data_IF_569968216956
#
_entry.id   IF_569968216956
#
_cell.length_a   1.000
_cell.length_b   1.000
_cell.length_c   1.000
_cell.angle_alpha   90.00
_cell.angle_beta   90.00
_cell.angle_gamma   90.00
#
_symmetry.space_group_name_H-M   'P 1'
#
loop_
_entity.id
_entity.type
_entity.pdbx_description
1 polymer ?
#
# COMPACT_ATOMS: atom_id res chain seq x y z
N UNK A 1 4.79 6.29 -1.30
CA UNK A 1 5.95 5.10 -1.52
C UNK A 1 5.94 4.81 -3.08
N UNK A 2 6.84 4.63 -3.55
CA UNK A 2 7.20 4.65 -5.02
C UNK A 2 8.16 2.76 -5.03
N UNK A 3 7.16 2.02 -5.04
CA UNK A 3 7.53 0.90 -5.57
C UNK A 3 8.45 1.02 -7.00
N UNK A 4 9.20 1.21 -7.21
CA UNK A 4 10.57 0.66 -8.08
C UNK A 4 10.71 -0.89 -7.81
N UNK A 5 9.71 -1.40 -8.32
CA UNK A 5 10.51 -3.14 -8.61
C UNK A 5 11.59 -2.90 -9.50
N UNK A 6 12.44 -4.07 -9.56
CA UNK A 6 13.00 -4.46 -10.29
C UNK A 6 13.00 -4.84 -11.89
N UNK A 7 12.57 -4.03 -12.38
CA UNK A 7 12.47 -4.28 -14.09
C UNK A 7 13.33 -3.99 -15.00
N UNK A 8 14.63 -3.49 -14.31
CA UNK A 8 15.27 -3.11 -15.01
C UNK A 8 16.22 -4.43 -16.16
N UNK A 9 16.93 -5.40 -14.94
CA UNK A 9 17.14 -6.12 -15.18
C UNK A 9 16.55 -7.53 -15.66
N UNK A 10 15.33 -7.31 -16.08
CA UNK A 10 14.57 -8.53 -17.02
C UNK A 10 14.90 -8.28 -18.71
N UNK A 11 14.40 -6.95 -18.95
CA UNK A 11 15.17 -5.98 -20.06
C UNK A 11 16.22 -6.00 -20.99
N UNK A 12 17.34 -5.95 -20.07
CA UNK A 12 18.74 -6.25 -20.82
C UNK A 12 19.04 -7.72 -21.36
N UNK A 13 18.27 -8.70 -20.45
CA UNK A 13 18.66 -9.65 -20.95
C UNK A 13 17.83 -10.55 -22.49
N UNK A 14 16.55 -9.52 -22.83
CA UNK A 14 15.37 -9.94 -23.63
C UNK A 14 16.63 -9.32 -24.93
N UNK A 15 17.39 -8.67 -25.20
CA UNK A 15 18.07 -8.66 -26.35
C UNK A 15 19.29 -8.92 -26.87
N UNK A 16 19.93 -9.39 -25.90
CA UNK A 16 21.12 -10.02 -25.85
C UNK A 16 21.15 -11.52 -26.45
N UNK A 17 19.80 -12.28 -26.77
CA UNK A 17 19.77 -13.48 -27.90
C UNK A 17 20.54 -13.66 -29.05
N UNK A 18 21.09 -13.98 -30.18
CA UNK A 18 21.42 -14.11 -31.47
C UNK A 18 20.04 -14.06 -32.41
N UNK A 19 20.23 -13.96 -33.62
CA UNK A 19 19.47 -12.94 -34.51
C UNK A 19 18.76 -14.13 -35.11
N UNK A 20 17.79 -14.92 -34.42
CA UNK A 20 16.52 -15.77 -34.56
C UNK A 20 15.88 -14.76 -35.79
N UNK A 21 15.70 -15.08 -37.08
CA UNK A 21 14.73 -14.82 -37.67
C UNK A 21 14.08 -13.67 -38.12
N UNK A 22 14.24 -12.97 -39.45
CA UNK A 22 13.93 -11.59 -39.76
C UNK A 22 11.73 -11.29 -39.27
N UNK A 23 11.33 -12.85 -38.87
CA UNK A 23 9.80 -12.93 -38.62
C UNK A 23 9.84 -12.24 -36.98
N UNK A 24 10.44 -13.08 -36.19
CA UNK A 24 10.68 -12.70 -34.71
C UNK A 24 11.02 -11.29 -33.81
N UNK A 25 11.36 -10.53 -35.10
CA UNK A 25 11.82 -9.53 -34.56
C UNK A 25 11.42 -8.35 -34.35
N UNK A 26 10.12 -8.42 -34.78
CA UNK A 26 8.87 -7.42 -34.72
C UNK A 26 7.76 -7.72 -33.80
N UNK A 27 7.79 -9.72 -33.26
CA UNK A 27 6.70 -10.03 -32.28
C UNK A 27 7.19 -9.77 -31.48
N UNK A 28 8.63 -10.48 -30.79
CA UNK A 28 9.00 -10.17 -29.22
C UNK A 28 8.67 -8.25 -28.79
N UNK A 29 9.13 -7.50 -29.26
CA UNK A 29 8.82 -6.12 -29.06
C UNK A 29 6.98 -5.77 -29.15
N UNK A 30 6.55 -6.27 -30.24
CA UNK A 30 5.41 -6.13 -30.25
C UNK A 30 4.48 -6.82 -28.78
N UNK A 31 4.81 -7.76 -28.17
CA UNK A 31 4.01 -8.74 -27.29
C UNK A 31 4.67 -7.86 -26.31
N UNK A 32 5.94 -7.68 -25.82
CA UNK A 32 6.19 -6.45 -24.69
C UNK A 32 5.35 -5.20 -24.66
N UNK A 33 5.28 -4.46 -25.67
CA UNK A 33 4.05 -3.41 -25.73
C UNK A 33 2.54 -4.25 -25.29
N UNK A 34 2.45 -5.24 -25.92
CA UNK A 34 0.78 -5.41 -25.64
C UNK A 34 0.97 -5.95 -23.97
N UNK A 35 1.99 -6.38 -23.29
CA UNK A 35 1.83 -7.12 -22.04
C UNK A 35 1.36 -5.47 -21.35
N UNK A 36 2.53 -4.42 -21.64
CA UNK A 36 2.95 -3.62 -20.53
C UNK A 36 1.47 -2.46 -20.91
N UNK A 37 0.67 -2.57 -21.84
CA UNK A 37 -0.43 -1.86 -21.99
C UNK A 37 -1.39 -2.65 -21.14
N UNK A 38 -1.42 -3.95 -20.58
CA UNK A 38 -2.30 -4.86 -20.19
C UNK A 38 -2.10 -4.51 -18.58
N UNK A 39 -0.24 -4.37 -18.11
CA UNK A 39 -0.15 -4.29 -17.09
C UNK A 39 -0.13 -2.58 -16.75
N UNK A 40 -0.32 -1.58 -17.42
CA UNK A 40 -0.65 0.08 -17.36
C UNK A 40 -2.33 -0.11 -17.51
N UNK A 41 -2.75 -0.94 -17.21
CA UNK A 41 -4.64 -1.05 -17.43
C UNK A 41 -4.92 0.05 -15.92
N UNK A 42 -5.18 1.24 -15.61
CA UNK A 42 -5.30 1.55 -14.31
C UNK A 42 -6.63 0.54 -14.02
N UNK A 43 -6.21 0.37 -12.56
CA UNK A 43 -7.05 -0.62 -11.57
C UNK A 43 -8.27 0.21 -11.30
N UNK A 44 -8.79 0.36 -12.38
CA UNK A 44 -10.86 0.76 -11.51
C UNK A 44 -10.61 -0.18 -10.60
N UNK A 45 -10.10 0.50 -9.06
CA UNK A 45 -10.65 0.09 -7.70
C UNK A 45 -11.76 0.72 -7.80
N UNK A 46 -12.77 0.03 -7.64
CA UNK A 46 -13.84 0.02 -7.71
C UNK A 46 -14.23 1.01 -6.05
N UNK A 47 -14.30 2.34 -5.96
CA UNK A 47 -14.81 2.89 -4.81
C UNK A 47 -15.53 2.39 -3.93
N UNK A 48 -15.13 1.42 -3.31
CA UNK A 48 -16.15 0.67 -2.12
C UNK A 48 -16.34 1.70 -0.57
N UNK A 49 -17.23 2.27 -0.50
CA UNK A 49 -17.71 2.73 0.66
C UNK A 49 -17.78 1.98 1.72
N UNK A 50 -16.69 1.98 2.87
CA UNK A 50 -16.67 1.59 3.83
C UNK A 50 -17.10 2.02 5.11
N UNK A 51 -18.32 1.23 6.00
CA UNK A 51 -18.84 1.92 6.97
C UNK A 51 -17.71 1.47 8.28
N UNK A 52 -18.00 2.40 9.44
CA UNK A 52 -16.99 2.46 10.27
C UNK A 52 -16.48 0.95 11.23
N UNK A 53 -17.64 0.17 10.90
CA UNK A 53 -17.06 -1.09 11.46
C UNK A 53 -16.23 -1.45 10.23
N UNK A 54 -16.52 -1.54 9.30
CA UNK A 54 -15.88 -2.26 8.47
C UNK A 54 -14.59 -1.71 8.34
N UNK A 55 -14.13 0.16 8.44
CA UNK A 55 -12.98 0.84 8.58
C UNK A 55 -12.18 0.57 9.65
N UNK A 56 -13.00 0.07 11.35
CA UNK A 56 -12.11 -0.77 11.92
C UNK A 56 -11.66 -2.04 11.82
N UNK A 57 -12.04 -2.64 11.35
CA UNK A 57 -11.63 -4.48 11.03
C UNK A 57 -10.22 -4.02 10.49
N UNK A 58 -11.16 -3.25 9.18
CA UNK A 58 -9.80 -3.21 7.92
C UNK A 58 -8.73 -2.43 8.71
N UNK A 59 -8.23 -1.62 9.79
CA UNK A 59 -7.28 -1.00 10.67
C UNK A 59 -6.78 -1.70 11.53
N UNK A 60 -7.48 -2.75 12.50
CA UNK A 60 -7.00 -3.96 13.34
C UNK A 60 -6.33 -4.91 12.53
N UNK A 61 -7.13 -5.58 11.18
CA UNK A 61 -6.40 -6.19 10.57
C UNK A 61 -4.77 -5.60 9.76
N UNK A 62 -4.68 -4.56 9.08
CA UNK A 62 -3.71 -3.57 9.15
C UNK A 62 -2.70 -3.87 9.99
N UNK A 63 -3.06 -3.62 11.64
CA UNK A 63 -1.50 -4.31 12.90
C UNK A 63 -1.13 -5.39 12.07
N UNK A 64 -2.48 -6.65 12.56
CA UNK A 64 -2.27 -7.55 12.72
C UNK A 64 -1.24 -8.45 11.63
N UNK A 65 -1.39 -8.07 10.74
CA UNK A 65 -0.83 -8.29 9.40
C UNK A 65 0.54 -8.17 9.71
N UNK A 66 0.74 -6.88 10.00
CA UNK A 66 2.34 -6.32 10.10
C UNK A 66 2.77 -5.99 11.55
N UNK A 67 2.79 -6.85 12.52
CA UNK A 67 2.72 -6.38 13.85
C UNK A 67 4.21 -5.81 14.52
N UNK A 68 5.35 -6.18 13.40
CA UNK A 68 6.96 -4.82 13.71
C UNK A 68 6.52 -3.79 13.41
N UNK A 69 5.66 -3.39 12.37
CA UNK A 69 5.67 -2.16 11.96
C UNK A 69 4.54 -1.14 12.14
N UNK A 70 3.28 -1.89 12.55
CA UNK A 70 1.90 -1.52 12.88
C UNK A 70 1.57 -1.43 14.55
N UNK A 71 0.99 -0.12 14.98
CA UNK A 71 0.13 -0.63 16.15
C UNK A 71 -1.37 -0.42 15.85
N UNK A 72 -2.40 -0.88 16.51
CA UNK A 72 -3.53 -0.19 16.55
C UNK A 72 -3.56 0.09 17.74
N UNK A 73 -4.06 1.30 17.83
CA UNK A 73 -4.73 2.11 19.64
C UNK A 73 -6.47 3.00 19.22
N UNK A 74 -6.95 2.48 20.70
CA UNK A 74 -8.01 3.29 20.99
C UNK A 74 -7.54 4.36 22.02
N UNK A 75 -8.19 5.25 21.71
CA UNK A 75 -8.18 6.83 22.35
C UNK A 75 -8.90 7.31 22.83
N UNK A 76 -10.56 7.53 23.09
CA UNK A 76 -11.65 7.92 23.19
C UNK A 76 -12.85 6.93 22.60
N UNK A 77 -14.15 7.38 22.88
CA UNK A 77 -14.82 6.76 22.17
C UNK A 77 -16.01 8.37 22.03
N UNK A 78 -16.65 8.24 20.78
CA UNK A 78 -17.55 8.98 20.19
C UNK A 78 -18.68 9.48 20.90
N UNK A 79 -19.20 11.02 20.92
CA UNK A 79 -20.50 11.43 21.45
C UNK A 79 -21.48 10.64 21.13
N UNK A 80 -22.58 9.93 21.70
CA UNK A 80 -23.90 10.20 21.44
C UNK A 80 -24.16 8.32 20.55
N UNK A 81 -23.16 8.19 19.78
CA UNK A 81 -22.65 6.76 19.79
C UNK A 81 -21.88 5.77 20.39
N UNK A 82 -20.97 6.08 20.90
CA UNK A 82 -20.16 5.34 21.99
C UNK A 82 -19.32 4.57 20.78
N UNK A 83 -18.73 5.07 19.92
CA UNK A 83 -17.99 4.36 18.53
C UNK A 83 -16.85 4.85 19.33
N UNK A 84 -15.67 4.42 19.56
CA UNK A 84 -14.11 4.23 19.38
C UNK A 84 -13.41 5.12 18.20
N UNK A 85 -12.78 5.80 18.85
CA UNK A 85 -11.70 6.72 18.02
C UNK A 85 -10.72 6.10 17.97
N UNK A 86 -10.19 5.94 16.60
CA UNK A 86 -9.19 4.49 16.57
C UNK A 86 -7.58 5.21 15.85
N UNK A 87 -6.53 4.84 15.98
CA UNK A 87 -5.41 5.00 14.73
C UNK A 87 -4.50 3.98 14.87
N UNK A 88 -3.91 3.81 13.58
CA UNK A 88 -2.29 3.13 13.60
C UNK A 88 -1.25 3.72 13.37
N UNK A 89 -0.34 3.26 14.48
CA UNK A 89 0.91 4.01 14.04
C UNK A 89 1.56 3.34 13.99
N UNK A 90 2.56 3.65 12.54
CA UNK A 90 3.31 2.97 11.46
C UNK A 90 4.67 3.05 11.50
N UNK A 91 5.38 2.58 12.34
CA UNK A 91 7.02 3.09 12.36
C UNK A 91 8.04 1.51 11.74
N UNK A 92 9.37 1.57 11.59
CA UNK A 92 10.26 0.69 11.48
C UNK A 92 10.56 0.23 12.95
N UNK A 93 10.74 -0.85 13.67
CA UNK A 93 11.05 -1.31 14.61
C UNK A 93 9.97 -0.80 16.01
N UNK A 94 8.77 -0.22 15.99
CA UNK A 94 7.71 0.26 16.51
C UNK A 94 7.96 -0.31 17.59
N UNK A 95 7.77 -2.36 18.04
CA UNK A 95 7.41 -3.17 18.85
C UNK A 95 8.76 -3.03 19.91
N UNK A 96 10.26 -2.54 19.36
CA UNK A 96 11.10 -2.62 19.97
C UNK A 96 11.74 -1.09 20.64
N UNK A 97 10.89 0.00 20.98
CA UNK A 97 11.14 1.00 20.96
C UNK A 97 10.17 1.33 22.61
N UNK A 98 10.84 1.93 23.28
CA UNK A 98 9.85 2.23 24.79
C UNK A 98 9.04 3.32 23.99
N UNK A 99 7.64 3.58 24.98
CA UNK A 99 7.07 4.70 25.17
C UNK A 99 7.32 5.69 24.93
N UNK A 100 8.50 5.92 25.55
CA UNK A 100 9.44 7.52 25.90
C UNK A 100 9.91 7.85 24.24
N UNK A 101 10.54 6.55 23.54
CA UNK A 101 11.32 6.99 22.66
C UNK A 101 10.44 7.00 21.79
N UNK A 102 9.22 6.15 21.40
CA UNK A 102 8.15 6.36 20.83
C UNK A 102 7.55 7.76 20.26
N UNK A 103 7.25 8.52 21.92
CA UNK A 103 6.80 9.55 21.94
C UNK A 103 7.66 10.73 21.60
N UNK A 104 9.19 10.49 21.31
CA UNK A 104 10.61 11.30 21.10
C UNK A 104 10.64 11.33 18.97
N UNK A 105 9.33 10.18 19.01
CA UNK A 105 9.65 10.16 17.13
C UNK A 105 9.34 11.22 16.53
N UNK A 106 9.98 12.30 15.62
CA UNK A 106 9.22 12.94 14.18
C UNK A 106 7.82 11.91 13.84
N UNK A 107 6.92 12.32 14.30
CA UNK A 107 5.38 12.20 14.01
C UNK A 107 4.62 13.21 12.74
N UNK A 108 4.26 12.24 11.58
CA UNK A 108 3.31 12.88 10.85
C UNK A 108 1.91 12.43 11.56
N UNK A 109 1.00 13.63 11.71
CA UNK A 109 -0.28 12.81 11.41
C UNK A 109 -1.39 13.16 10.23
N UNK A 110 -2.03 11.76 10.20
CA UNK A 110 -2.79 12.08 9.26
C UNK A 110 -4.06 11.71 9.67
N UNK A 111 -5.26 12.40 9.69
CA UNK A 111 -6.77 12.34 10.31
C UNK A 111 -7.76 12.01 8.57
N UNK A 112 -8.57 11.06 8.86
CA UNK A 112 -9.50 11.12 8.00
C UNK A 112 -10.73 11.65 8.09
N UNK A 113 -12.08 12.23 7.29
CA UNK A 113 -13.49 11.49 7.64
C UNK A 113 -13.51 12.59 8.82
N UNK A 114 -13.10 13.73 8.94
CA UNK A 114 -13.30 14.85 9.80
C UNK A 114 -15.26 15.26 10.03
N UNK A 115 -15.50 15.65 8.91
CA UNK A 115 -16.99 15.71 8.74
C UNK A 115 -17.19 14.14 8.27
N UNK A 116 -18.00 13.67 8.68
CA UNK A 116 -18.87 11.84 8.17
C UNK A 116 -19.35 12.13 6.70
N UNK A 117 -19.34 13.36 5.56
CA UNK A 117 -20.10 13.46 4.68
C UNK A 117 -18.35 13.51 3.70
N UNK A 118 -17.53 13.51 3.95
CA UNK A 118 -15.64 13.29 3.22
C UNK A 118 -15.46 11.94 3.73
#
# INVERSE_FOLDING_TARGET
>A
MCWRIKFYSFIENLFDAPPFLPQVRYLLPLLAILCLAFVAQPSEAVEILHNYYSMQDDTEELASNYPDIAIYSEHASSTGLGLEIFSVDVALNITELSEEELAALPTMYVDGVHHGNE
#
